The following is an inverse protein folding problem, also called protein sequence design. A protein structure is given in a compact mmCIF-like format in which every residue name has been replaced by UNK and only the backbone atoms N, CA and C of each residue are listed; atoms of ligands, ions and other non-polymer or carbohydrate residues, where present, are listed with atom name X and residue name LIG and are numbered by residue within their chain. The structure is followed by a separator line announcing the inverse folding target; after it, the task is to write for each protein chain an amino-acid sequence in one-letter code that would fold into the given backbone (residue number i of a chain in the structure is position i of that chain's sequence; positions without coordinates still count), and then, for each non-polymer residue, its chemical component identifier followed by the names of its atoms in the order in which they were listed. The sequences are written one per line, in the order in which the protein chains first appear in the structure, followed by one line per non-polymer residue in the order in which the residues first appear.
data_IF_584065809631
#
_entry.id   IF_584065809631
#
_cell.length_a   1.000
_cell.length_b   1.000
_cell.length_c   1.000
_cell.angle_alpha   90.00
_cell.angle_beta   90.00
_cell.angle_gamma   90.00
#
_symmetry.space_group_name_H-M   'P 1'
#
loop_
_entity.id
_entity.type
_entity.pdbx_description
1 polymer ?
#
# COMPACT_ATOMS: atom_id res chain seq x y z
N UNK A 1 -12.41 -4.08 8.08
CA UNK A 1 -11.62 -3.59 8.27
C UNK A 1 -10.34 -3.36 7.39
N UNK A 2 -10.76 -2.56 6.33
CA UNK A 2 -9.19 -2.61 4.87
C UNK A 2 -7.97 -1.65 5.00
N UNK A 3 -7.79 -0.92 6.29
CA UNK A 3 -6.40 -0.28 6.48
C UNK A 3 -5.76 -0.98 7.21
N UNK A 4 -4.70 -1.38 6.85
CA UNK A 4 -3.22 -1.95 7.07
C UNK A 4 -1.91 -0.94 7.31
N UNK A 5 -1.34 -0.97 8.82
CA UNK A 5 -0.20 0.14 8.97
C UNK A 5 0.92 -0.50 7.82
N UNK A 6 1.61 0.84 7.38
CA UNK A 6 2.81 1.07 6.26
C UNK A 6 1.61 0.69 5.29
N UNK A 7 0.60 0.66 5.00
CA UNK A 7 -0.13 0.39 3.75
C UNK A 7 -0.11 2.04 3.20
N UNK A 8 0.10 2.11 1.95
CA UNK A 8 -0.22 3.19 0.68
C UNK A 8 -1.33 3.44 0.71
N UNK A 9 -1.67 4.89 0.99
CA UNK A 9 -2.99 5.88 0.83
C UNK A 9 -2.96 6.60 -0.23
N UNK A 10 -3.86 6.63 -1.18
CA UNK A 10 -4.29 8.22 -1.64
C UNK A 10 -5.35 8.81 -1.48
N UNK A 11 -5.88 10.42 -1.34
CA UNK A 11 -7.08 10.84 -1.31
C UNK A 11 -7.64 11.35 -2.63
N UNK A 12 -8.28 11.26 -3.14
CA UNK A 12 -9.47 10.80 -4.30
C UNK A 12 -10.15 12.82 -4.37
N UNK A 13 -9.90 13.68 -5.63
CA UNK A 13 -10.28 14.97 -5.42
C UNK A 13 -9.03 16.11 -4.43
N UNK A 14 -8.14 15.42 -4.24
CA UNK A 14 -6.94 16.03 -3.59
C UNK A 14 -5.58 15.70 -3.45
N UNK A 15 -4.54 16.82 -4.19
CA UNK A 15 -3.38 16.27 -4.32
C UNK A 15 -2.54 15.95 -2.69
N UNK A 16 -2.76 15.01 -2.00
CA UNK A 16 -2.09 15.32 -0.38
C UNK A 16 -0.34 14.39 -0.96
N UNK A 17 -0.22 13.66 -2.38
CA UNK A 17 0.94 13.20 -2.58
C UNK A 17 0.66 11.65 -1.57
N UNK A 18 2.03 10.96 -1.96
CA UNK A 18 2.25 9.75 -1.09
C UNK A 18 2.26 9.76 0.42
N UNK A 19 0.76 8.95 1.00
CA UNK A 19 0.63 8.85 2.57
C UNK A 19 0.61 7.77 2.71
N UNK A 20 0.78 7.76 4.19
CA UNK A 20 0.66 6.08 4.74
C UNK A 20 0.20 5.94 6.04
N UNK A 21 -0.38 4.72 6.21
CA UNK A 21 -1.36 4.58 7.68
C UNK A 21 -0.04 4.07 8.32
N UNK A 22 -0.59 4.68 9.61
CA UNK A 22 0.71 4.48 10.69
C UNK A 22 0.32 3.88 11.63
N UNK A 23 -1.38 3.54 11.94
CA UNK A 23 -1.92 3.35 13.15
C UNK A 23 -3.42 2.86 12.58
N UNK A 24 -3.70 1.34 12.46
CA UNK A 24 -5.01 1.19 12.21
C UNK A 24 -5.53 0.15 13.67
N UNK A 25 -6.55 0.87 13.89
CA UNK A 25 -7.53 -0.25 15.43
C UNK A 25 -9.24 -0.23 14.81
N UNK A 26 -9.75 -1.06 15.36
CA UNK A 26 -11.43 -0.99 15.29
C UNK A 26 -11.97 -0.23 15.25
N UNK A 27 -11.57 1.23 15.89
CA UNK A 27 -12.16 2.60 16.20
C UNK A 27 -11.16 3.61 15.47
N UNK A 28 -10.39 3.35 14.94
CA UNK A 28 -9.33 4.59 14.57
C UNK A 28 -8.14 4.12 13.87
N UNK A 29 -7.98 5.00 12.50
CA UNK A 29 -7.09 5.02 11.66
C UNK A 29 -6.27 6.48 11.51
N UNK A 30 -5.03 6.43 11.70
CA UNK A 30 -4.31 7.30 11.42
C UNK A 30 -3.34 7.47 9.97
N UNK A 31 -3.50 8.59 9.31
CA UNK A 31 -2.81 8.41 7.77
C UNK A 31 -1.32 9.63 8.00
N UNK A 32 -0.84 9.42 8.11
CA UNK A 32 0.76 10.48 8.00
C UNK A 32 0.92 10.46 6.49
N UNK A 33 1.12 12.33 5.96
CA UNK A 33 0.80 12.63 4.60
C UNK A 33 2.45 13.85 4.61
N UNK A 34 3.52 13.28 4.15
CA UNK A 34 4.44 14.02 4.46
C UNK A 34 4.70 15.69 4.06
N UNK A 35 3.80 15.73 3.20
CA UNK A 35 3.64 16.83 2.16
C UNK A 35 2.67 17.68 2.91
N UNK A 36 1.64 17.27 3.59
CA UNK A 36 0.71 18.06 4.79
C UNK A 36 0.51 17.60 6.33
N UNK A 37 0.04 17.04 6.79
CA UNK A 37 -0.20 16.77 7.68
C UNK A 37 -0.54 15.08 8.11
N UNK A 38 -1.09 15.08 9.50
CA UNK A 38 -1.48 13.85 10.03
C UNK A 38 -3.00 13.76 10.22
N UNK A 39 -3.86 13.30 9.34
CA UNK A 39 -5.38 12.70 9.31
C UNK A 39 -5.81 11.78 10.65
N UNK A 40 -6.55 11.78 11.73
CA UNK A 40 -6.63 11.03 11.84
C UNK A 40 -8.43 10.52 12.28
N UNK A 41 -9.17 9.68 11.89
CA UNK A 41 -10.28 9.48 12.08
C UNK A 41 -10.80 8.38 13.44
N UNK A 42 -11.94 8.26 13.72
CA UNK A 42 -12.66 7.67 14.89
C UNK A 42 -13.25 6.43 13.93
N UNK A 43 -13.53 7.02 12.74
CA UNK A 43 -14.25 5.90 12.32
C UNK A 43 -13.41 5.68 10.70
N UNK A 44 -12.86 4.25 10.90
CA UNK A 44 -12.57 3.79 9.70
C UNK A 44 -13.20 3.86 8.30
N UNK A 45 -14.43 3.80 8.23
CA UNK A 45 -15.53 3.51 7.04
C UNK A 45 -15.84 4.84 6.76
N UNK A 46 -15.99 5.81 7.26
CA UNK A 46 -15.89 7.63 6.90
C UNK A 46 -14.89 7.88 5.80
N UNK A 47 -13.23 7.13 6.49
CA UNK A 47 -12.05 7.80 5.34
C UNK A 47 -12.67 7.42 3.97
N UNK A 48 -12.97 5.89 3.45
CA UNK A 48 -13.65 5.71 2.18
C UNK A 48 -14.67 6.81 1.42
N UNK A 49 -15.55 7.22 1.93
CA UNK A 49 -16.18 7.95 1.73
C UNK A 49 -16.21 9.57 1.82
N UNK A 50 -14.57 9.92 2.56
CA UNK A 50 -13.80 11.17 1.94
C UNK A 50 -13.06 10.61 1.32
N UNK A 51 -13.53 9.78 0.14
CA UNK A 51 -12.15 9.43 -0.47
C UNK A 51 -10.47 9.44 -0.43
N UNK A 52 -10.95 8.57 0.86
CA UNK A 52 -9.49 7.68 0.74
C UNK A 52 -9.70 6.48 0.04
N UNK A 53 -8.37 6.19 -0.59
CA UNK A 53 -8.34 4.75 -1.10
C UNK A 53 -7.34 4.22 -0.92
N UNK A 54 -7.03 2.97 -0.96
CA UNK A 54 -5.41 2.09 -0.70
C UNK A 54 -4.76 1.88 -2.29
N UNK A 55 -3.64 2.28 -1.96
CA UNK A 55 -3.12 1.85 -3.26
C UNK A 55 -2.48 0.52 -2.90
N UNK A 56 -2.95 -0.29 -4.19
CA UNK A 56 -2.10 -1.68 -3.86
C UNK A 56 -0.85 -1.63 -4.12
N UNK A 57 -0.11 -1.83 -3.03
CA UNK A 57 1.25 -2.16 -3.60
C UNK A 57 2.00 -2.85 -5.09
N UNK A 58 2.32 -2.49 -5.87
CA UNK A 58 2.55 -3.32 -7.00
C UNK A 58 3.22 -3.67 -6.79
N UNK A 59 4.61 -3.30 -6.35
CA UNK A 59 5.70 -3.98 -5.94
C UNK A 59 5.73 -5.00 -5.61
N UNK A 60 4.87 -5.85 -4.06
CA UNK A 60 5.43 -7.17 -3.82
C UNK A 60 5.02 -8.00 -5.38
N UNK A 61 4.20 -7.66 -6.27
CA UNK A 61 3.89 -8.55 -7.60
C UNK A 61 5.31 -8.83 -8.31
N UNK A 62 5.62 -7.53 -8.49
CA UNK A 62 7.18 -7.78 -9.25
C UNK A 62 8.26 -8.52 -8.46
N UNK A 63 8.39 -8.34 -6.86
CA UNK A 63 9.25 -8.96 -6.64
C UNK A 63 9.47 -10.75 -6.62
N UNK A 64 7.90 -11.16 -6.45
CA UNK A 64 7.56 -12.49 -6.49
C UNK A 64 8.35 -13.02 -7.85
N UNK A 65 7.51 -12.56 -8.40
CA UNK A 65 7.84 -12.46 -10.34
C UNK A 65 9.20 -13.05 -10.58
N UNK A 66 9.83 -11.85 -10.31
CA UNK A 66 10.81 -11.72 -10.17
C UNK A 66 12.31 -12.85 -9.84
N UNK A 67 11.51 -12.89 -8.27
CA UNK A 67 11.96 -14.05 -7.47
C UNK A 67 12.06 -15.77 -7.99
N UNK A 68 10.40 -15.45 -8.28
CA UNK A 68 10.06 -17.26 -9.25
C UNK A 68 11.07 -17.90 -10.80
N UNK A 69 10.85 -16.16 -11.12
CA UNK A 69 11.86 -16.36 -12.75
C UNK A 69 13.51 -17.01 -12.16
N UNK A 70 13.98 -16.42 -11.34
CA UNK A 70 15.48 -16.67 -10.76
C UNK A 70 15.67 -18.51 -10.07
N UNK A 71 14.89 -18.55 -9.60
CA UNK A 71 14.52 -19.65 -8.79
C UNK A 71 13.93 -20.76 -9.71
N UNK A 72 13.37 -20.56 -11.14
CA UNK A 72 13.21 -21.58 -12.22
C UNK A 72 14.20 -21.75 -12.80
N UNK A 73 15.13 -20.55 -12.95
CA UNK A 73 16.31 -20.26 -14.20
C UNK A 73 17.95 -21.16 -13.39
N UNK A 74 17.34 -21.47 -11.86
CA UNK A 74 18.25 -22.16 -10.89
C UNK A 74 17.97 -23.63 -11.23
N UNK A 75 16.71 -24.16 -11.14
CA UNK A 75 16.77 -25.35 -11.33
C UNK A 75 16.63 -25.93 -12.65
N UNK A 76 16.21 -25.28 -13.66
CA UNK A 76 16.60 -26.09 -14.83
C UNK A 76 17.48 -24.82 -15.71
N UNK A 77 18.86 -24.89 -15.75
CA UNK A 77 19.52 -23.99 -16.57
C UNK A 77 19.06 -23.97 -18.09
N UNK A 78 18.43 -23.17 -18.58
CA UNK A 78 18.40 -23.13 -19.83
C UNK A 78 19.39 -23.52 -20.47
N UNK A 79 20.14 -25.22 -21.48
CA UNK A 79 21.15 -25.04 -21.90
C UNK A 79 21.00 -24.46 -23.59
N UNK A 80 22.22 -23.61 -23.28
CA UNK A 80 22.70 -23.07 -24.50
C UNK A 80 22.61 -21.64 -24.71
N UNK A 81 23.92 -21.08 -24.49
CA UNK A 81 24.56 -20.32 -25.91
C UNK A 81 26.28 -21.39 -25.74
#
# INVERSE_FOLDING_TARGET
MNWQEGQRVECEGLDWGPCFVTMSNQHMVVIYCPRYEMVTTADPDKLELAGWKTLADQSKVVWMKSRRKAERDQRNPVPGF
#
